data_IF_013991386448
#
_entry.id   IF_013991386448
#
_cell.length_a   1.000
_cell.length_b   1.000
_cell.length_c   1.000
_cell.angle_alpha   90.00
_cell.angle_beta   90.00
_cell.angle_gamma   90.00
#
_symmetry.space_group_name_H-M   'P 1'
#
loop_
_entity.id
_entity.type
_entity.pdbx_description
1 polymer ?
#
# COMPACT_ATOMS: atom_id res chain seq x y z
N UNK A 1 -30.10 5.60 -7.31
CA UNK A 1 -29.34 4.81 -7.14
C UNK A 1 -29.88 2.78 -6.64
N UNK A 2 -29.92 2.26 -7.85
CA UNK A 2 -30.31 0.85 -7.44
C UNK A 2 -29.18 0.19 -6.47
N UNK A 3 -29.93 -0.73 -5.61
CA UNK A 3 -29.03 -1.55 -4.78
C UNK A 3 -27.55 -2.15 -5.72
N UNK A 4 -28.04 -2.69 -6.66
CA UNK A 4 -27.06 -3.29 -7.96
C UNK A 4 -26.14 -2.23 -8.29
N UNK A 5 -26.87 -1.25 -8.62
CA UNK A 5 -25.39 -0.04 -9.06
C UNK A 5 -24.85 0.31 -7.60
N UNK A 6 -25.07 0.47 -6.56
CA UNK A 6 -23.92 0.64 -5.54
C UNK A 6 -22.90 -0.20 -5.48
N UNK A 7 -23.77 -1.32 -5.01
CA UNK A 7 -22.47 -2.75 -4.99
C UNK A 7 -21.56 -2.92 -6.14
N UNK A 8 -21.85 -2.65 -7.47
CA UNK A 8 -21.11 -2.40 -8.43
C UNK A 8 -19.83 -1.25 -8.54
N UNK A 9 -20.12 0.12 -7.90
CA UNK A 9 -18.87 0.81 -7.81
C UNK A 9 -18.10 0.58 -6.58
N UNK A 10 -18.88 -0.17 -5.40
CA UNK A 10 -17.95 -0.35 -4.29
C UNK A 10 -17.09 -1.59 -4.74
N UNK A 11 -17.32 -2.56 -5.44
CA UNK A 11 -16.62 -3.75 -6.19
C UNK A 11 -15.34 -2.69 -7.18
N UNK A 12 -15.69 -1.90 -7.61
CA UNK A 12 -14.92 -1.38 -8.75
C UNK A 12 -13.81 -0.75 -7.86
N UNK A 13 -14.37 0.56 -7.29
CA UNK A 13 -13.44 1.18 -6.19
C UNK A 13 -12.22 0.35 -5.50
N UNK A 14 -12.72 -0.57 -4.80
CA UNK A 14 -12.00 -1.92 -4.03
C UNK A 14 -11.09 -2.37 -5.33
N UNK A 15 -11.46 -2.76 -5.82
CA UNK A 15 -10.43 -3.34 -6.61
C UNK A 15 -9.59 -2.55 -7.41
N UNK A 16 -9.69 -1.42 -7.41
CA UNK A 16 -8.58 -0.16 -7.99
C UNK A 16 -7.65 -0.28 -6.68
N UNK A 17 -8.59 0.11 -5.39
CA UNK A 17 -7.64 0.05 -4.50
C UNK A 17 -6.38 -1.15 -4.38
N UNK A 18 -6.89 -2.31 -4.14
CA UNK A 18 -5.99 -3.54 -4.08
C UNK A 18 -5.06 -3.53 -5.57
N UNK A 19 -5.64 -2.74 -6.73
CA UNK A 19 -4.66 -2.42 -7.81
C UNK A 19 -3.54 -1.97 -7.69
N UNK A 20 -4.00 -0.74 -7.15
CA UNK A 20 -3.17 0.27 -6.71
C UNK A 20 -1.93 -0.37 -5.68
N UNK A 21 -2.45 -0.38 -4.48
CA UNK A 21 -1.66 -1.35 -3.48
C UNK A 21 -0.91 -2.45 -3.56
N UNK A 22 -1.16 -2.90 -4.31
CA UNK A 22 -0.25 -4.64 -4.93
C UNK A 22 0.61 -4.40 -5.94
N UNK A 23 -0.07 -3.45 -6.86
CA UNK A 23 0.70 -3.21 -8.13
C UNK A 23 1.70 -1.86 -8.10
N UNK A 24 1.78 -1.23 -7.75
CA UNK A 24 2.32 0.17 -7.08
C UNK A 24 3.39 0.07 -6.09
N UNK A 25 2.47 0.12 -4.39
CA UNK A 25 3.30 0.04 -3.24
C UNK A 25 4.20 -1.32 -3.29
N UNK A 26 4.08 -2.45 -3.26
CA UNK A 26 3.85 -3.71 -3.17
C UNK A 26 5.87 -4.03 -3.77
N UNK A 27 6.16 -3.37 -4.99
CA UNK A 27 7.06 -3.30 -5.81
C UNK A 27 8.20 -2.64 -5.06
N UNK A 28 8.14 -1.29 -4.23
CA UNK A 28 8.90 -1.02 -3.47
C UNK A 28 9.42 -1.74 -2.35
N UNK A 29 8.73 -2.21 -1.24
CA UNK A 29 8.92 -3.32 -0.46
C UNK A 29 10.06 -4.47 -0.86
N UNK A 30 9.93 -4.88 -2.05
CA UNK A 30 10.37 -6.16 -2.90
C UNK A 30 11.84 -5.44 -2.74
N UNK A 31 11.79 -4.45 -3.89
CA UNK A 31 12.80 -3.12 -4.18
C UNK A 31 14.06 -3.71 -3.11
N UNK A 32 13.23 -2.38 -1.56
CA UNK A 32 14.41 -2.70 -0.50
C UNK A 32 14.55 -3.52 -0.31
N UNK A 33 14.34 -4.83 0.31
CA UNK A 33 14.79 -6.31 0.56
C UNK A 33 15.69 -6.06 0.04
N UNK A 34 15.74 -6.53 -1.66
CA UNK A 34 16.17 -6.98 -2.65
C UNK A 34 18.03 -5.92 -2.42
N UNK A 35 17.53 -4.73 -2.04
CA UNK A 35 19.15 -3.44 -1.88
C UNK A 35 19.47 -3.96 -0.91
N UNK A 36 18.24 -3.99 0.53
CA UNK A 36 18.94 -4.84 1.60
C UNK A 36 20.16 -5.98 1.53
N UNK A 37 19.12 -6.92 1.01
CA UNK A 37 19.95 -8.45 0.76
C UNK A 37 21.72 -8.22 -0.42
N UNK A 38 21.74 -7.18 -1.09
CA UNK A 38 22.70 -6.79 -1.87
C UNK A 38 23.74 -6.19 -0.98
N UNK A 39 23.26 -5.27 -0.04
CA UNK A 39 24.44 -4.59 0.62
C UNK A 39 24.14 -3.08 0.09
N UNK A 40 23.18 -2.82 -0.59
CA UNK A 40 22.96 -1.42 -1.10
C UNK A 40 23.57 -0.10 -0.10
N UNK A 41 24.07 1.03 -0.89
CA UNK A 41 24.57 1.76 -0.05
C UNK A 41 23.36 3.00 -0.24
N UNK A 42 23.78 3.64 0.76
CA UNK A 42 22.97 4.59 1.79
C UNK A 42 22.47 5.86 0.82
N UNK A 43 23.33 6.47 -0.39
CA UNK A 43 22.58 6.90 -1.37
C UNK A 43 21.83 6.36 -2.02
N UNK A 44 21.64 4.96 -2.33
CA UNK A 44 20.85 4.00 -3.09
C UNK A 44 19.03 3.98 -2.36
N UNK A 45 19.61 3.95 -0.91
CA UNK A 45 18.13 3.83 0.35
C UNK A 45 17.89 5.24 -0.04
N UNK A 46 18.10 6.54 0.37
CA UNK A 46 17.38 7.22 0.54
C UNK A 46 16.57 8.15 -1.40
N UNK A 47 17.37 7.41 -2.85
CA UNK A 47 16.52 7.50 -3.60
C UNK A 47 15.39 6.59 -3.97
N UNK A 48 15.46 5.69 -2.85
CA UNK A 48 14.25 4.64 -2.88
C UNK A 48 13.71 4.93 -1.90
N UNK A 49 13.68 5.52 -0.67
CA UNK A 49 12.58 6.23 0.25
C UNK A 49 12.11 7.09 -0.74
N UNK A 50 12.58 8.43 -1.30
CA UNK A 50 11.79 9.48 -2.19
C UNK A 50 10.88 8.68 -2.67
N UNK A 51 11.49 7.72 -3.98
CA UNK A 51 10.57 6.91 -4.38
C UNK A 51 9.48 6.51 -3.85
N UNK A 52 9.38 5.96 -2.68
CA UNK A 52 8.31 4.89 -1.98
C UNK A 52 7.31 6.20 -1.42
N UNK A 53 8.12 7.39 -0.70
CA UNK A 53 7.31 8.53 -0.36
C UNK A 53 6.00 8.96 -1.58
N UNK A 54 6.61 9.19 -3.11
CA UNK A 54 5.88 9.97 -3.89
C UNK A 54 4.90 8.59 -4.33
N UNK A 55 4.97 7.26 -4.29
CA UNK A 55 4.44 6.46 -4.70
C UNK A 55 3.47 6.40 -3.83
N UNK A 56 3.58 6.31 -2.51
CA UNK A 56 2.37 6.54 -1.38
C UNK A 56 1.36 7.41 -2.05
N UNK A 57 2.24 8.69 -1.72
CA UNK A 57 1.46 10.02 -2.02
C UNK A 57 0.28 10.10 -3.64
N UNK A 58 0.71 9.23 -4.32
CA UNK A 58 0.33 8.81 -5.71
C UNK A 58 -0.94 8.02 -5.45
N UNK A 59 -0.65 7.02 -4.13
CA UNK A 59 -1.66 5.89 -3.82
C UNK A 59 -2.83 6.81 -3.06
N UNK A 60 -2.39 7.32 -2.25
CA UNK A 60 -3.49 8.54 -1.29
C UNK A 60 -4.49 8.68 -2.09
N UNK A 61 -3.87 10.08 -2.88
CA UNK A 61 -4.73 10.84 -3.88
C UNK A 61 -5.85 9.82 -4.72
N UNK A 62 -5.29 9.09 -5.37
CA UNK A 62 -6.00 7.72 -5.89
C UNK A 62 -6.91 7.17 -5.05
N UNK A 63 -6.68 6.82 -3.39
CA UNK A 63 -7.71 6.19 -2.79
C UNK A 63 -8.49 7.14 -2.46
N UNK A 64 -8.31 8.34 -2.47
CA UNK A 64 -9.38 9.77 -2.36
C UNK A 64 -10.49 9.60 -3.38
N UNK A 65 -9.56 9.79 -4.32
CA UNK A 65 -10.46 9.71 -5.86
C UNK A 65 -11.36 8.59 -5.95
N UNK A 66 -11.20 7.36 -5.33
CA UNK A 66 -12.34 6.18 -5.46
C UNK A 66 -13.22 6.26 -4.36
N UNK A 67 -13.01 6.86 -3.31
CA UNK A 67 -14.01 7.22 -2.05
C UNK A 67 -14.65 8.00 -2.52
N UNK A 68 -14.17 9.28 -3.35
CA UNK A 68 -15.05 10.52 -3.50
C UNK A 68 -16.42 9.70 -4.63
N UNK A 69 -16.11 8.95 -4.78
CA UNK A 69 -17.32 8.00 -6.17
C UNK A 69 -18.31 7.71 -5.29
N UNK A 70 -18.17 7.67 -4.02
CA UNK A 70 -19.40 6.82 -3.09
C UNK A 70 -20.07 8.04 -2.33
N UNK A 71 -21.16 7.09 -2.14
CA UNK A 71 -21.76 8.40 -1.04
C UNK A 71 -21.39 8.42 0.29
N UNK A 72 -21.60 9.64 0.86
CA UNK A 72 -21.07 9.84 2.35
C UNK A 72 -21.53 8.96 3.11
N UNK A 73 -21.16 8.34 4.17
CA UNK A 73 -21.16 7.64 5.01
C UNK A 73 -21.63 5.75 4.26
N UNK A 74 -21.07 5.50 3.36
CA UNK A 74 -20.83 4.00 2.65
C UNK A 74 -19.54 3.17 2.84
N UNK A 75 -19.68 2.09 3.68
CA UNK A 75 -18.59 1.52 4.53
C UNK A 75 -17.06 1.57 3.70
N UNK A 76 -17.75 0.87 1.96
CA UNK A 76 -16.37 0.91 1.57
C UNK A 76 -15.48 2.11 1.32
N UNK A 77 -16.50 3.67 1.45
CA UNK A 77 -15.54 4.73 1.22
C UNK A 77 -14.95 5.31 2.78
N UNK A 78 -15.33 4.61 3.75
CA UNK A 78 -14.83 4.98 4.77
C UNK A 78 -13.46 3.85 5.07
N UNK A 79 -13.57 2.83 4.64
CA UNK A 79 -12.18 2.15 4.40
C UNK A 79 -11.47 2.36 3.39
N UNK A 80 -11.64 3.09 2.48
CA UNK A 80 -10.57 3.84 1.27
C UNK A 80 -10.01 4.98 2.00
N UNK A 81 -10.86 5.72 2.96
CA UNK A 81 -10.35 6.86 3.97
C UNK A 81 -9.29 6.81 4.73
N UNK A 82 -9.91 5.92 5.37
CA UNK A 82 -9.18 4.77 6.59
C UNK A 82 -7.41 4.61 5.87
N UNK A 83 -7.16 4.04 4.76
CA UNK A 83 -6.51 3.33 4.16
C UNK A 83 -5.32 4.59 3.13
N UNK A 84 -6.15 5.50 3.19
CA UNK A 84 -5.68 6.80 2.50
C UNK A 84 -4.58 7.63 3.76
N UNK A 85 -5.11 7.65 4.90
CA UNK A 85 -4.73 8.45 5.74
C UNK A 85 -3.49 7.62 6.32
N UNK A 86 -3.45 6.08 6.55
CA UNK A 86 -2.38 5.31 7.23
C UNK A 86 -1.34 5.16 6.11
N UNK A 87 -1.20 5.46 4.32
CA UNK A 87 -0.77 5.67 4.14
C UNK A 87 -0.15 7.23 3.30
N UNK A 88 -0.71 8.35 4.31
CA UNK A 88 -0.46 9.38 3.71
C UNK A 88 1.30 9.69 4.41
N UNK A 89 2.23 10.16 3.65
CA UNK A 89 3.49 10.79 3.95
C UNK A 89 3.69 11.67 5.03
N UNK A 90 4.28 11.84 6.33
CA UNK A 90 4.69 12.91 7.65
C UNK A 90 6.15 12.82 7.68
N UNK A 91 6.80 12.74 6.87
CA UNK A 91 8.82 13.14 6.89
C UNK A 91 8.96 11.94 7.79
N UNK A 92 8.44 10.77 7.91
CA UNK A 92 8.77 9.60 8.14
C UNK A 92 10.28 9.32 7.71
N UNK A 93 10.79 8.38 8.74
CA UNK A 93 12.27 8.01 8.31
C UNK A 93 12.24 6.48 6.91
N UNK A 94 13.12 6.54 6.37
CA UNK A 94 12.47 5.36 5.51
C UNK A 94 12.23 3.84 6.05
N UNK A 95 13.08 3.63 7.46
CA UNK A 95 12.62 2.41 7.81
C UNK A 95 11.09 2.36 8.15
N UNK A 96 10.28 3.57 8.77
CA UNK A 96 9.29 3.84 8.83
C UNK A 96 7.98 3.84 8.28
N UNK A 97 8.71 4.29 6.74
CA UNK A 97 7.83 4.38 5.68
C UNK A 97 7.42 3.31 4.93
N UNK A 98 9.03 1.85 5.13
CA UNK A 98 8.54 0.54 4.87
C UNK A 98 7.89 -0.21 5.38
N UNK A 99 8.04 0.26 6.77
CA UNK A 99 7.31 -0.33 7.66
C UNK A 99 5.32 -0.20 7.70
N UNK A 100 5.09 0.96 7.47
CA UNK A 100 3.75 1.34 7.84
C UNK A 100 3.21 1.20 6.21
N UNK A 101 4.03 1.01 5.06
CA UNK A 101 3.37 0.65 3.64
C UNK A 101 3.31 -0.62 3.88
N UNK A 102 3.87 -1.70 4.50
CA UNK A 102 3.49 -3.22 4.75
C UNK A 102 2.57 -3.10 5.42
N UNK A 103 2.36 -2.65 6.49
CA UNK A 103 0.93 -2.90 7.30
C UNK A 103 -0.01 -2.52 6.73
N UNK A 104 -0.14 -1.35 6.63
CA UNK A 104 -1.19 -1.30 5.03
C UNK A 104 -1.50 -2.29 4.01
N UNK A 105 -0.70 -3.16 3.68
CA UNK A 105 -0.34 -4.05 2.70
C UNK A 105 -1.15 -5.15 3.05
N UNK A 106 -0.56 -5.42 4.49
CA UNK A 106 -1.00 -6.45 5.08
C UNK A 106 -2.73 -6.51 5.61
N UNK A 107 -2.91 -5.19 5.83
CA UNK A 107 -4.77 -5.22 6.69
C UNK A 107 -5.53 -4.70 5.79
N UNK A 108 -4.73 -4.08 4.65
CA UNK A 108 -5.96 -3.77 3.10
C UNK A 108 -6.82 -4.99 2.19
N UNK A 109 -6.67 -5.97 2.41
CA UNK A 109 -7.18 -7.01 2.04
C UNK A 109 -8.59 -7.12 2.87
N UNK A 110 -7.87 -7.54 4.17
CA UNK A 110 -9.40 -7.64 4.91
C UNK A 110 -10.27 -6.61 5.16
N UNK A 111 -9.84 -5.53 4.58
CA UNK A 111 -10.84 -4.34 4.44
C UNK A 111 -11.96 -4.30 3.18
N UNK A 112 -10.94 -4.48 2.07
CA UNK A 112 -11.35 -4.31 0.82
C UNK A 112 -12.22 -5.51 -0.29
N UNK A 113 -11.38 -7.04 -0.11
CA UNK A 113 -12.01 -8.08 -0.44
C UNK A 113 -13.65 -8.36 -0.10
N UNK A 114 -14.09 -7.62 1.29
CA UNK A 114 -15.57 -8.01 1.20
C UNK A 114 -16.35 -7.55 0.48
N UNK A 115 -15.89 -6.49 -0.08
CA UNK A 115 -16.83 -5.25 -1.63
C UNK A 115 -16.43 -6.09 -3.21
N UNK A 116 -15.64 -7.22 -3.38
CA UNK A 116 -15.48 -7.37 -4.25
C UNK A 116 -15.73 -9.43 -4.40
N UNK A 117 -16.63 -9.40 -5.44
CA UNK A 117 -17.15 -11.00 -5.43
C UNK A 117 -15.96 -11.47 -6.01
N UNK A 118 -16.22 -12.79 -5.32
CA UNK A 118 -15.20 -13.88 -5.51
C UNK A 118 -14.24 -13.81 -6.70
N UNK A 119 -15.53 -14.29 -8.05
CA UNK A 119 -15.35 -14.35 -9.32
C UNK A 119 -14.29 -13.36 -10.13
N UNK A 120 -14.80 -12.05 -9.57
CA UNK A 120 -13.82 -10.79 -10.32
C UNK A 120 -12.80 -10.85 -9.34
N UNK A 121 -12.43 -11.21 -7.80
CA UNK A 121 -11.24 -11.16 -7.38
C UNK A 121 -10.21 -12.48 -7.96
N UNK A 122 -10.97 -13.70 -8.51
CA UNK A 122 -9.65 -14.51 -8.96
C UNK A 122 -9.24 -13.89 -10.12
N UNK A 123 -9.74 -13.79 -11.03
CA UNK A 123 -9.40 -12.93 -12.62
C UNK A 123 -9.06 -11.70 -12.45
N UNK A 124 -8.85 -10.74 -11.00
CA UNK A 124 -8.29 -9.59 -10.82
C UNK A 124 -6.87 -9.38 -10.97
N UNK A 125 -5.59 -8.99 -11.42
CA UNK A 125 -4.52 -9.11 -11.84
C UNK A 125 -3.28 -8.94 -10.91
N UNK A 126 -4.13 -8.18 -10.11
CA UNK A 126 -3.28 -7.87 -7.87
C UNK A 126 -3.27 -9.32 -7.91
N UNK A 127 -4.25 -10.31 -7.85
CA UNK A 127 -4.51 -11.60 -6.71
C UNK A 127 -3.36 -12.54 -6.77
N UNK A 128 -2.41 -12.71 -7.74
CA UNK A 128 -1.47 -13.06 -7.73
C UNK A 128 -0.74 -13.24 -6.92
N UNK A 129 -0.44 -11.69 -6.66
CA UNK A 129 0.57 -10.88 -6.01
C UNK A 129 0.21 -10.75 -4.47
N UNK A 130 -1.03 -11.05 -4.10
CA UNK A 130 -1.64 -10.72 -2.86
C UNK A 130 -1.45 -12.27 -2.24
N UNK A 131 -1.91 -12.94 -3.14
CA UNK A 131 -1.29 -14.63 -2.67
C UNK A 131 -0.09 -15.02 -2.43
N UNK A 132 1.50 -14.31 -2.89
CA UNK A 132 2.41 -14.86 -2.89
C UNK A 132 3.16 -13.64 -1.84
N UNK A 133 2.07 -12.94 -1.65
CA UNK A 133 2.51 -11.99 -0.30
C UNK A 133 2.43 -12.21 0.86
N UNK A 134 0.87 -12.60 0.81
CA UNK A 134 0.35 -13.56 2.44
C UNK A 134 1.09 -14.56 2.57
N UNK A 135 2.05 -16.30 1.65
CA UNK A 135 2.34 -16.78 1.71
C UNK A 135 3.41 -16.69 2.41
N UNK A 136 4.64 -15.37 1.80
CA UNK A 136 5.75 -15.15 2.72
C UNK A 136 5.24 -14.67 4.44
N UNK A 137 4.00 -14.19 4.51
CA UNK A 137 3.77 -13.86 5.81
C UNK A 137 3.63 -14.68 6.92
N UNK A 138 3.69 -16.14 6.46
CA UNK A 138 3.82 -17.09 6.93
C UNK A 138 5.12 -17.63 7.96
N UNK A 139 6.59 -16.79 7.05
CA UNK A 139 7.61 -16.38 7.60
C UNK A 139 7.74 -15.65 8.58
N UNK A 140 7.89 -15.53 9.87
CA UNK A 140 8.22 -14.36 10.46
C UNK A 140 8.94 -13.49 10.45
N UNK A 141 10.11 -13.58 9.69
CA UNK A 141 11.52 -13.02 8.74
C UNK A 141 10.71 -11.90 8.03
N UNK A 142 9.77 -12.38 7.41
CA UNK A 142 9.02 -11.31 6.57
C UNK A 142 8.18 -10.56 7.30
N UNK A 143 7.56 -10.22 8.61
CA UNK A 143 6.69 -9.66 9.69
C UNK A 143 7.53 -7.85 9.27
N UNK A 144 6.45 -7.05 8.96
CA UNK A 144 7.14 -5.89 8.85
C UNK A 144 8.81 -5.35 9.97
N UNK A 145 8.27 -5.36 11.75
CA UNK A 145 9.21 -4.64 12.11
C UNK A 145 10.87 -5.94 12.32
N UNK A 146 10.52 -7.25 11.64
CA UNK A 146 11.74 -8.16 11.83
C UNK A 146 12.68 -7.93 10.55
N UNK A 147 11.58 -7.36 9.21
CA UNK A 147 11.75 -7.39 7.81
C UNK A 147 13.00 -6.34 7.56
N UNK A 148 12.29 -5.31 8.28
CA UNK A 148 13.04 -3.90 8.24
C UNK A 148 14.16 -4.00 9.42
N UNK A 149 14.12 -4.47 10.57
CA UNK A 149 14.77 -4.40 11.48
C UNK A 149 16.39 -3.92 10.65
N UNK A 150 16.92 -3.92 9.96
CA UNK A 150 18.46 -3.89 9.21
C UNK A 150 18.30 -2.59 8.62
N UNK A 151 17.23 -1.91 8.65
CA UNK A 151 17.44 -0.70 8.30
C UNK A 151 17.56 0.52 9.10
N UNK A 152 18.50 1.32 8.92
CA UNK A 152 19.41 2.23 9.55
C UNK A 152 18.25 3.52 9.63
N UNK A 153 18.17 3.78 10.77
CA UNK A 153 16.62 4.57 11.34
C UNK A 153 17.09 6.05 10.85
N UNK A 154 18.18 6.49 10.55
CA UNK A 154 18.82 7.94 10.61
C UNK A 154 18.26 7.81 8.75
N UNK A 155 18.58 7.05 8.06
CA UNK A 155 18.23 7.27 6.89
C UNK A 155 16.60 8.21 6.18
N UNK A 156 16.77 9.54 5.47
CA UNK A 156 15.51 9.85 5.35
C UNK A 156 14.96 10.79 6.64
N UNK A 157 15.92 10.69 7.57
CA UNK A 157 15.43 12.12 8.38
C UNK A 157 15.65 13.23 7.72
N UNK A 158 14.60 14.25 7.91
CA UNK A 158 14.16 15.86 7.40
C UNK A 158 14.37 14.99 5.77
N UNK A 159 13.77 14.43 5.20
CA UNK A 159 13.37 14.39 4.00
C UNK A 159 12.11 15.93 3.53
N UNK A 160 12.50 16.50 3.22
CA UNK A 160 10.89 17.71 2.93
C UNK A 160 11.02 17.27 1.66
N UNK A 161 9.54 17.49 1.11
CA UNK A 161 9.07 17.17 -0.12
C UNK A 161 9.54 18.71 -0.87
N UNK A 162 9.85 18.88 -1.87
CA UNK A 162 10.48 19.26 -2.85
C UNK A 162 8.87 19.31 -3.68
N UNK A 163 8.02 20.82 -3.08
CA UNK A 163 7.02 21.09 -4.41
C UNK A 163 7.61 21.25 -5.54
N UNK A 164 7.43 20.56 -6.31
CA UNK A 164 7.70 21.11 -8.28
C UNK A 164 6.44 21.73 -8.71
#
# INVERSE_FOLDING_TARGET
MTDSSRTGIQAAAADTALSLLFRKLHPHLEDAAHALAKGAKRDEFERMHLKLLRARETTVKALEAEAAKLPEGDECRESLGALAVDLEPFGETWKESLTLTQLCLEDAPSELLPYIPEAAAKEAKWAPRLAAFFENLEDPAFEAPSRWSAVDEEIGEGAEFDED
#
